data_IF_573004869714
#
_entry.id   IF_573004869714
#
_cell.length_a   1.000
_cell.length_b   1.000
_cell.length_c   1.000
_cell.angle_alpha   90.00
_cell.angle_beta   90.00
_cell.angle_gamma   90.00
#
_symmetry.space_group_name_H-M   'P 1'
#
loop_
_entity.id
_entity.type
_entity.pdbx_description
1 polymer ?
#
# COMPACT_ATOMS: atom_id res chain seq x y z
N UNK A 1 8.85 12.60 -15.83
CA UNK A 1 9.65 10.81 -15.76
C UNK A 1 8.87 9.96 -15.70
N UNK A 2 9.02 8.56 -16.66
CA UNK A 2 7.80 7.59 -16.25
C UNK A 2 7.99 6.82 -14.75
N UNK A 3 7.21 6.78 -13.94
CA UNK A 3 7.81 6.01 -12.75
C UNK A 3 7.44 4.64 -12.87
N UNK A 4 7.84 3.91 -12.58
CA UNK A 4 7.67 2.92 -12.66
C UNK A 4 7.57 1.79 -11.08
N UNK A 5 7.28 1.02 -10.76
CA UNK A 5 7.38 -0.16 -9.09
C UNK A 5 7.94 -1.86 -9.43
N UNK A 6 8.72 -1.82 -8.48
CA UNK A 6 9.30 -2.98 -8.40
C UNK A 6 8.29 -3.73 -7.34
N UNK A 7 7.56 -4.46 -7.51
CA UNK A 7 6.51 -4.95 -6.75
C UNK A 7 6.76 -6.16 -6.25
N UNK A 8 6.50 -6.17 -4.47
CA UNK A 8 7.04 -6.76 -3.46
C UNK A 8 5.79 -7.74 -3.01
N UNK A 9 5.22 -8.74 -3.22
CA UNK A 9 4.08 -9.07 -2.75
C UNK A 9 4.22 -9.94 -1.59
N UNK A 10 3.64 -9.07 -0.49
CA UNK A 10 3.58 -9.71 1.01
C UNK A 10 1.99 -10.19 1.12
N UNK A 11 1.93 -11.87 0.89
CA UNK A 11 0.74 -11.91 0.83
C UNK A 11 -0.25 -12.04 2.45
N UNK A 12 -1.42 -11.52 2.52
CA UNK A 12 -1.95 -12.02 4.03
C UNK A 12 -1.26 -11.61 4.98
N UNK A 13 -0.24 -11.30 5.08
CA UNK A 13 0.15 -10.57 6.65
C UNK A 13 -0.12 -9.49 6.45
N UNK A 14 -0.47 -9.46 8.01
CA UNK A 14 -0.91 -8.17 8.82
C UNK A 14 -2.71 -7.80 8.16
N UNK A 15 -3.03 -8.62 7.67
CA UNK A 15 -4.41 -8.91 7.43
C UNK A 15 -5.12 -9.21 8.64
N UNK A 16 -5.79 -8.56 9.88
CA UNK A 16 -6.16 -9.19 10.51
C UNK A 16 -7.73 -9.72 10.49
N UNK A 17 -8.49 -9.14 9.06
CA UNK A 17 -9.94 -9.98 8.77
C UNK A 17 -9.78 -10.25 7.44
N UNK A 18 -10.05 -11.08 6.85
CA UNK A 18 -10.41 -11.56 5.55
C UNK A 18 -11.56 -11.45 5.24
N UNK A 19 -11.57 -9.69 4.01
CA UNK A 19 -12.25 -9.14 3.51
C UNK A 19 -13.55 -10.27 2.34
N UNK A 20 -14.48 -10.04 2.27
CA UNK A 20 -15.24 -10.70 1.55
C UNK A 20 -15.06 -11.09 -0.36
N UNK A 21 -14.24 -9.75 -0.66
CA UNK A 21 -13.57 -9.96 -2.00
C UNK A 21 -12.26 -10.47 -2.07
N UNK A 22 -11.13 -10.47 -0.54
CA UNK A 22 -10.07 -10.96 -1.00
C UNK A 22 -9.65 -12.31 -1.18
N UNK A 23 -9.14 -12.63 -1.97
CA UNK A 23 -8.57 -14.12 -2.13
C UNK A 23 -7.07 -13.79 -2.77
N UNK A 24 -6.01 -13.53 -2.14
CA UNK A 24 -4.34 -13.23 -1.91
C UNK A 24 -3.56 -14.31 -2.53
N UNK A 25 -4.10 -15.51 -1.87
CA UNK A 25 -3.83 -16.95 -2.25
C UNK A 25 -3.88 -17.11 -4.14
N UNK A 26 -5.51 -16.99 -4.21
CA UNK A 26 -4.82 -17.13 -6.14
C UNK A 26 -4.93 -15.99 -6.71
N UNK A 27 -4.87 -15.25 -6.23
CA UNK A 27 -4.39 -13.84 -6.69
C UNK A 27 -2.84 -13.84 -6.89
N UNK A 28 -1.97 -14.03 -6.17
CA UNK A 28 -0.45 -14.36 -5.69
C UNK A 28 0.13 -15.23 -6.48
N UNK A 29 -0.46 -16.57 -5.90
CA UNK A 29 0.54 -17.78 -6.05
C UNK A 29 1.23 -18.07 -4.79
N UNK A 30 1.79 -17.03 -4.30
CA UNK A 30 2.63 -17.01 -3.24
C UNK A 30 1.48 -17.09 -1.96
N UNK A 31 2.45 -18.02 -1.18
CA UNK A 31 1.89 -18.48 0.38
C UNK A 31 2.77 -17.84 1.38
N UNK A 32 4.04 -18.46 1.12
CA UNK A 32 5.19 -18.25 1.78
C UNK A 32 5.36 -16.08 2.13
N UNK A 33 6.06 -15.85 3.13
CA UNK A 33 6.44 -14.32 3.29
C UNK A 33 7.89 -14.21 2.90
N UNK A 34 8.26 -13.17 2.06
CA UNK A 34 9.07 -12.83 0.88
C UNK A 34 10.17 -12.44 2.13
N UNK A 35 11.12 -13.37 2.06
CA UNK A 35 12.61 -13.42 2.77
C UNK A 35 13.75 -12.30 2.37
N UNK A 36 14.25 -11.74 3.10
CA UNK A 36 15.57 -10.67 2.94
C UNK A 36 15.86 -10.97 1.24
N UNK A 37 16.56 -12.60 1.79
CA UNK A 37 17.37 -12.69 0.33
C UNK A 37 16.46 -12.75 -0.79
N UNK A 38 15.03 -13.14 -0.89
CA UNK A 38 14.42 -12.54 -2.17
C UNK A 38 13.98 -11.61 -2.50
N UNK A 39 14.17 -10.78 -1.06
CA UNK A 39 13.66 -9.36 -1.83
C UNK A 39 14.61 -8.78 -2.50
N UNK A 40 16.77 -9.27 -1.94
CA UNK A 40 17.63 -8.80 -2.50
C UNK A 40 17.94 -9.49 -4.21
N UNK A 41 17.56 -11.04 -3.87
CA UNK A 41 17.49 -11.09 -5.10
C UNK A 41 16.04 -10.20 -6.86
N UNK A 42 15.01 -9.92 -6.17
CA UNK A 42 14.28 -8.82 -6.41
C UNK A 42 14.91 -7.61 -7.02
N UNK A 43 15.63 -7.13 -6.27
CA UNK A 43 16.17 -5.70 -6.36
C UNK A 43 16.74 -5.62 -7.31
N UNK A 44 18.63 -6.54 -7.11
CA UNK A 44 19.40 -6.81 -8.17
C UNK A 44 18.97 -7.23 -9.73
N UNK A 45 17.82 -7.68 -10.08
CA UNK A 45 17.20 -8.61 -10.96
C UNK A 45 16.68 -7.43 -12.02
N UNK A 46 16.12 -6.73 -11.17
CA UNK A 46 15.72 -5.06 -11.73
C UNK A 46 16.63 -4.11 -12.11
N UNK A 47 18.05 -4.04 -11.38
CA UNK A 47 19.36 -2.94 -11.38
C UNK A 47 19.63 -2.93 -12.89
N UNK A 48 20.01 -3.89 -13.82
CA UNK A 48 20.36 -3.63 -15.31
C UNK A 48 19.22 -2.88 -16.39
N UNK A 49 18.16 -3.52 -15.83
CA UNK A 49 16.83 -3.13 -16.52
C UNK A 49 16.46 -1.81 -16.34
N UNK A 50 16.69 -1.40 -15.01
CA UNK A 50 16.46 0.10 -14.84
C UNK A 50 17.63 1.28 -15.02
N UNK A 51 19.17 0.63 -15.67
CA UNK A 51 20.02 1.77 -16.11
C UNK A 51 19.90 1.47 -17.51
N UNK A 52 19.58 0.21 -18.32
CA UNK A 52 19.26 0.21 -19.58
C UNK A 52 18.08 0.88 -20.40
N UNK A 53 16.79 0.94 -19.68
CA UNK A 53 15.66 1.83 -19.58
C UNK A 53 16.04 3.34 -19.21
N UNK A 54 17.30 3.93 -18.36
CA UNK A 54 17.41 5.26 -17.99
C UNK A 54 15.81 5.70 -17.04
N UNK A 55 14.97 4.78 -16.34
CA UNK A 55 13.90 4.60 -15.90
C UNK A 55 14.06 4.63 -13.74
N UNK A 56 13.98 5.45 -13.42
CA UNK A 56 13.70 5.54 -11.36
C UNK A 56 12.45 4.36 -11.91
N UNK A 57 12.92 3.62 -10.60
CA UNK A 57 11.33 2.67 -9.74
C UNK A 57 11.22 2.76 -8.21
N UNK A 58 9.85 2.66 -7.76
CA UNK A 58 9.94 2.93 -6.26
C UNK A 58 9.66 1.14 -5.56
N UNK A 59 10.40 0.81 -4.46
CA UNK A 59 10.24 -0.20 -4.21
C UNK A 59 9.06 -0.33 -3.59
N UNK A 60 8.35 -1.28 -4.21
CA UNK A 60 6.81 -1.42 -3.77
C UNK A 60 6.20 -2.66 -2.73
N UNK A 61 5.58 -2.20 -1.41
CA UNK A 61 5.37 -3.56 -0.79
C UNK A 61 4.37 -3.80 -0.70
N UNK A 62 3.37 -4.35 -1.77
CA UNK A 62 2.18 -4.85 -2.08
C UNK A 62 1.34 -5.82 -1.74
N UNK A 63 -0.09 -6.15 -1.46
CA UNK A 63 -0.50 -7.41 -0.91
C UNK A 63 -1.33 -7.29 0.16
N UNK A 64 -0.89 -8.04 1.45
CA UNK A 64 -1.22 -7.58 2.75
C UNK A 64 -1.22 -6.30 2.99
N UNK A 65 -1.27 -5.97 4.45
CA UNK A 65 -1.09 -4.94 5.54
C UNK A 65 0.13 -4.55 5.82
N UNK A 66 0.75 -3.87 5.09
CA UNK A 66 2.36 -3.80 5.32
C UNK A 66 2.64 -3.08 6.67
N UNK A 67 1.88 -1.94 7.11
CA UNK A 67 2.51 -1.54 8.68
C UNK A 67 1.41 -2.62 9.92
N UNK A 68 1.02 -3.70 9.47
CA UNK A 68 0.28 -4.19 10.28
C UNK A 68 1.28 -5.84 10.19
N UNK A 69 2.32 -5.98 9.67
CA UNK A 69 2.80 -7.15 9.56
C UNK A 69 3.36 -7.34 11.11
N UNK A 70 4.38 -8.40 11.03
CA UNK A 70 5.07 -8.51 12.43
C UNK A 70 6.41 -7.23 12.37
N UNK A 71 6.57 -6.67 13.47
CA UNK A 71 7.87 -5.32 13.52
C UNK A 71 8.64 -5.66 12.94
N UNK A 72 9.45 -6.62 13.40
CA UNK A 72 10.72 -6.96 13.20
C UNK A 72 10.94 -7.51 12.16
N UNK A 73 9.73 -8.05 11.34
CA UNK A 73 10.03 -8.63 9.78
C UNK A 73 9.93 -7.18 8.92
N UNK A 74 8.59 -6.12 9.42
CA UNK A 74 9.07 -5.32 8.75
C UNK A 74 10.03 -4.23 8.79
N UNK A 75 10.67 -4.30 9.55
CA UNK A 75 11.88 -3.55 10.11
C UNK A 75 13.09 -4.33 8.79
N UNK A 76 13.22 -5.69 8.91
CA UNK A 76 13.98 -6.61 7.75
C UNK A 76 14.08 -5.84 6.69
N UNK A 77 13.04 -6.03 6.34
CA UNK A 77 12.45 -5.68 4.66
C UNK A 77 12.66 -4.06 4.55
N UNK A 78 12.09 -3.39 5.62
CA UNK A 78 12.76 -1.78 4.96
C UNK A 78 14.20 -1.48 5.50
N UNK A 79 14.86 -2.24 5.84
CA UNK A 79 16.44 -2.28 5.75
C UNK A 79 17.42 -2.59 4.38
N UNK A 80 16.75 -3.60 3.95
CA UNK A 80 17.00 -4.38 2.76
C UNK A 80 16.71 -3.65 1.80
N UNK A 81 15.65 -2.55 1.97
CA UNK A 81 15.47 -1.84 0.63
C UNK A 81 15.45 -0.35 0.29
N UNK A 82 16.00 0.27 2.02
CA UNK A 82 17.21 1.53 2.31
C UNK A 82 18.02 0.99 1.62
N UNK A 83 18.80 -0.06 2.23
CA UNK A 83 19.99 -0.15 1.24
C UNK A 83 20.47 0.28 -0.02
N UNK A 84 19.06 -0.71 -1.03
CA UNK A 84 19.58 -0.55 -2.61
C UNK A 84 18.71 1.14 -2.81
N UNK A 85 17.29 1.75 -2.23
CA UNK A 85 17.58 3.01 -2.37
C UNK A 85 19.06 4.09 -1.96
N UNK A 86 19.66 3.88 -0.99
CA UNK A 86 21.03 4.78 -0.82
C UNK A 86 21.87 4.03 -1.82
N UNK A 87 22.34 2.89 -1.96
CA UNK A 87 23.32 2.50 -2.73
C UNK A 87 22.59 2.90 -4.62
N UNK A 88 21.91 2.78 -4.84
CA UNK A 88 21.73 3.09 -6.05
C UNK A 88 20.42 4.44 -6.62
N UNK A 89 20.66 5.08 -6.25
CA UNK A 89 19.64 6.45 -6.42
C UNK A 89 18.80 6.87 -7.38
N UNK A 90 20.49 6.58 -8.46
CA UNK A 90 19.44 6.52 -10.46
C UNK A 90 19.00 5.53 -10.16
N UNK A 91 18.50 4.27 -9.89
CA UNK A 91 17.28 3.75 -9.90
C UNK A 91 16.33 3.18 -9.24
N UNK A 92 16.72 3.50 -8.28
CA UNK A 92 15.43 3.56 -7.06
C UNK A 92 15.42 4.96 -6.31
N UNK A 93 14.18 5.64 -6.70
CA UNK A 93 13.69 7.21 -6.22
C UNK A 93 12.97 6.56 -4.99
N UNK A 94 12.66 5.47 -4.33
CA UNK A 94 12.55 5.82 -2.80
C UNK A 94 11.50 4.31 -2.36
N UNK A 95 10.92 4.71 -1.56
CA UNK A 95 9.75 3.08 -0.75
C UNK A 95 8.15 3.38 -1.45
N UNK A 96 7.66 2.64 -1.38
CA UNK A 96 6.36 2.92 -0.61
C UNK A 96 5.62 1.70 -0.43
N UNK A 97 4.37 1.55 0.11
CA UNK A 97 3.37 0.27 0.84
C UNK A 97 2.18 0.54 0.28
N UNK A 98 0.95 -0.28 0.95
CA UNK A 98 0.07 -0.16 1.16
C UNK A 98 -0.12 -0.78 2.16
N UNK A 99 -1.15 0.00 2.65
CA UNK A 99 -2.01 -0.59 4.21
C UNK A 99 -3.03 -0.32 4.52
N UNK A 100 -3.72 -0.67 5.50
CA UNK A 100 -4.93 -0.44 5.95
C UNK A 100 -5.21 0.81 6.85
N UNK A 101 -5.87 1.60 6.76
CA UNK A 101 -6.24 3.13 7.59
C UNK A 101 -5.69 3.08 9.07
N UNK A 102 -6.06 1.82 10.14
CA UNK A 102 -6.62 1.64 10.99
C UNK A 102 -4.90 1.22 11.50
N UNK A 103 -4.28 0.87 10.76
CA UNK A 103 -2.94 0.40 11.09
C UNK A 103 -1.81 1.81 10.88
N UNK A 104 -2.32 2.77 10.87
CA UNK A 104 -1.49 3.87 11.04
C UNK A 104 -1.95 4.82 12.00
N UNK A 105 -0.21 5.42 12.80
CA UNK A 105 -0.76 6.23 13.53
C UNK A 105 0.95 7.12 13.47
N UNK A 106 1.48 7.36 14.50
CA UNK A 106 2.28 8.64 14.74
C UNK A 106 3.67 7.73 14.23
N UNK A 107 4.17 6.76 15.75
CA UNK A 107 4.96 5.80 15.68
C UNK A 107 5.71 5.18 14.44
N UNK A 108 4.43 4.48 13.67
CA UNK A 108 4.60 3.78 12.49
C UNK A 108 5.29 4.50 11.10
N UNK A 109 4.52 5.71 11.69
CA UNK A 109 5.03 6.65 10.32
C UNK A 109 6.37 7.65 10.69
N UNK A 110 6.55 7.61 11.63
CA UNK A 110 8.27 7.92 12.41
C UNK A 110 9.28 6.41 11.18
N UNK A 111 8.80 5.52 12.13
CA UNK A 111 9.48 4.05 11.20
C UNK A 111 9.64 4.43 10.24
N UNK A 112 8.80 4.18 9.26
CA UNK A 112 8.28 4.26 8.03
C UNK A 112 8.97 5.39 7.14
N UNK A 113 9.36 6.44 8.19
CA UNK A 113 10.00 7.60 7.41
C UNK A 113 11.57 7.68 7.70
N UNK A 114 11.92 7.08 8.92
CA UNK A 114 13.72 6.71 8.83
C UNK A 114 14.03 6.07 8.21
N UNK A 115 13.32 5.07 7.79
CA UNK A 115 14.14 4.10 6.13
C UNK A 115 13.83 4.10 5.00
N UNK A 116 13.07 5.61 4.38
CA UNK A 116 12.84 6.31 3.48
C UNK A 116 11.88 5.57 2.37
N UNK A 117 11.07 5.51 3.54
CA UNK A 117 9.60 5.64 3.12
C UNK A 117 8.86 6.78 2.37
N UNK A 118 8.92 6.95 1.17
CA UNK A 118 8.46 8.43 0.23
C UNK A 118 6.89 8.15 -0.08
N UNK A 119 6.39 6.89 -0.29
CA UNK A 119 4.90 7.30 -0.57
C UNK A 119 4.20 5.77 0.13
N UNK A 120 2.68 6.24 1.00
CA UNK A 120 1.73 5.34 1.48
C UNK A 120 0.30 5.25 0.65
N UNK A 121 -0.11 4.28 0.36
CA UNK A 121 -1.51 3.96 -0.64
C UNK A 121 -2.41 3.54 1.04
N UNK A 122 -3.27 3.75 1.12
CA UNK A 122 -4.17 3.50 1.92
C UNK A 122 -5.54 2.92 1.26
N UNK A 123 -5.83 1.46 1.51
CA UNK A 123 -7.39 0.54 0.95
C UNK A 123 -8.13 0.78 2.15
N UNK A 124 -8.73 2.27 1.87
CA UNK A 124 -10.23 2.63 1.85
C UNK A 124 -11.19 1.74 1.38
N UNK A 125 -11.36 1.40 -0.07
CA UNK A 125 -12.51 0.63 -0.50
C UNK A 125 -13.42 1.75 -0.55
N UNK A 126 -14.31 1.98 0.38
CA UNK A 126 -15.66 3.05 0.61
C UNK A 126 -15.03 3.62 1.68
N UNK A 127 -16.27 4.76 1.73
CA UNK A 127 -16.14 5.70 2.61
C UNK A 127 -17.79 5.58 3.06
N UNK A 128 -18.24 4.35 2.61
CA UNK A 128 -19.69 4.31 3.47
C UNK A 128 -19.30 2.85 4.67
N UNK A 129 -19.88 3.49 5.71
CA UNK A 129 -19.33 2.39 7.09
C UNK A 129 -20.15 1.11 7.15
N UNK A 130 -21.61 1.31 6.36
CA UNK A 130 -22.46 0.66 5.77
C UNK A 130 -21.45 -0.99 4.66
N UNK A 131 -21.28 -0.59 3.59
CA UNK A 131 -20.35 -0.94 2.61
C UNK A 131 -19.15 -2.16 3.41
N UNK A 132 -18.25 -0.86 4.26
CA UNK A 132 -17.25 -1.62 4.45
C UNK A 132 -17.52 -2.93 5.64
N UNK A 133 -18.51 -2.20 6.68
CA UNK A 133 -18.72 -3.68 7.60
C UNK A 133 -19.57 -4.59 6.50
N UNK A 134 -20.68 -4.77 5.66
CA UNK A 134 -20.66 -5.70 4.99
C UNK A 134 -19.79 -6.41 4.05
N UNK A 135 -18.84 -5.99 4.11
CA UNK A 135 -17.48 -6.34 3.19
C UNK A 135 -16.50 -6.82 4.54
N UNK A 136 -16.76 -6.92 5.37
CA UNK A 136 -15.67 -7.11 6.88
C UNK A 136 -14.29 -6.58 6.87
N UNK A 137 -14.27 -5.38 6.26
CA UNK A 137 -13.23 -4.44 5.78
C UNK A 137 -12.35 -4.19 7.60
N UNK A 138 -12.93 -4.32 8.80
CA UNK A 138 -12.48 -4.22 9.83
C UNK A 138 -12.23 -2.54 10.25
N UNK A 139 -12.12 -1.54 9.40
CA UNK A 139 -11.77 -0.20 9.76
C UNK A 139 -13.35 0.69 9.54
N UNK A 140 -13.71 1.75 10.11
CA UNK A 140 -14.03 2.70 9.55
C UNK A 140 -14.10 4.26 8.46
N UNK A 141 -15.10 4.80 7.87
CA UNK A 141 -14.17 6.30 7.11
C UNK A 141 -13.65 7.11 7.78
N UNK A 142 -14.07 7.13 9.27
CA UNK A 142 -13.38 7.96 10.15
C UNK A 142 -11.80 6.84 10.52
N UNK A 143 -11.31 6.42 10.26
CA UNK A 143 -10.09 5.52 10.12
C UNK A 143 -9.20 6.23 8.96
N UNK A 144 -10.35 6.06 7.79
CA UNK A 144 -9.59 6.51 6.51
C UNK A 144 -8.95 7.74 6.72
N UNK A 145 -10.09 8.85 7.39
CA UNK A 145 -10.35 10.18 7.52
C UNK A 145 -8.81 11.10 8.19
N UNK A 146 -8.55 10.21 9.23
CA UNK A 146 -7.44 10.06 10.64
C UNK A 146 -6.32 9.48 10.09
N UNK A 147 -6.14 8.17 9.71
CA UNK A 147 -4.85 7.84 8.68
C UNK A 147 -4.31 9.18 7.32
N UNK A 148 -5.28 9.18 6.60
CA UNK A 148 -4.96 10.06 5.72
C UNK A 148 -4.58 11.71 6.06
N UNK A 149 -5.25 12.10 7.39
CA UNK A 149 -4.30 13.45 7.74
C UNK A 149 -2.87 13.27 8.28
N UNK A 150 -3.05 11.76 9.10
CA UNK A 150 -1.45 11.80 9.77
C UNK A 150 -1.13 11.58 8.65
N UNK A 151 -0.60 10.80 7.39
CA UNK A 151 -0.07 10.44 6.60
C UNK A 151 0.49 12.14 5.67
N UNK A 152 -0.36 12.74 5.60
CA UNK A 152 0.03 14.20 5.02
C UNK A 152 1.14 15.17 5.69
N UNK A 153 0.43 15.12 7.09
CA UNK A 153 1.13 15.91 7.91
C UNK A 153 2.71 15.86 8.06
N UNK A 154 2.87 14.01 7.95
CA UNK A 154 4.21 13.16 7.86
C UNK A 154 5.12 13.89 6.76
N UNK A 155 4.34 14.23 6.01
CA UNK A 155 5.20 14.71 4.34
C UNK A 155 5.30 13.66 3.44
N UNK A 156 4.44 12.51 3.30
CA UNK A 156 4.85 11.38 1.99
C UNK A 156 3.58 11.80 1.07
N UNK A 157 3.93 11.25 -0.18
CA UNK A 157 3.43 11.15 -0.83
C UNK A 157 1.95 9.87 -0.53
N UNK A 158 0.71 10.38 -0.65
CA UNK A 158 -0.60 9.80 -0.04
C UNK A 158 -1.72 9.47 -1.36
N UNK A 159 -2.10 8.33 -1.30
CA UNK A 159 -2.55 7.83 -2.45
C UNK A 159 -3.70 7.01 -1.24
N UNK A 160 -4.74 7.09 -1.87
CA UNK A 160 -6.53 6.66 -1.98
C UNK A 160 -6.46 5.17 -2.84
N UNK A 161 -6.97 3.99 -2.48
CA UNK A 161 -7.44 3.11 -3.17
C UNK A 161 -8.85 3.22 -2.76
N UNK A 162 -9.77 2.73 -3.87
CA UNK A 162 -11.12 2.45 -3.81
C UNK A 162 -11.87 1.35 -4.55
N UNK A 163 -12.60 0.44 -4.01
CA UNK A 163 -13.33 -0.43 -5.17
C UNK A 163 -14.89 0.09 -5.23
N UNK A 164 -15.07 -0.23 -6.67
CA UNK A 164 -16.97 -0.44 -7.15
C UNK A 164 -17.42 -1.82 -6.92
N UNK A 165 -18.48 -1.69 -6.59
CA UNK A 165 -19.80 -2.87 -6.83
C UNK A 165 -19.23 -3.83 -5.81
N UNK A 166 -18.94 -3.14 -4.44
CA UNK A 166 -18.84 -4.33 -3.42
C UNK A 166 -20.44 -4.72 -3.04
N UNK A 167 -20.24 -5.60 -2.23
CA UNK A 167 -21.79 -6.10 -1.38
C UNK A 167 -22.09 -4.76 -1.05
N UNK A 168 -23.59 -4.53 -0.84
CA UNK A 168 -24.56 -3.43 -0.89
C UNK A 168 -23.68 -1.67 -1.27
N UNK A 169 -22.82 -2.24 -2.02
CA UNK A 169 -22.53 -0.83 -2.28
C UNK A 169 -23.50 -0.34 -3.62
N UNK A 170 -23.68 0.81 -3.63
CA UNK A 170 -24.18 1.98 -4.51
C UNK A 170 -23.70 2.64 -5.81
N UNK A 171 -24.70 3.15 -6.93
CA UNK A 171 -23.40 4.71 -7.67
C UNK A 171 -23.39 5.15 -6.85
N UNK A 172 -24.25 5.66 -5.77
CA UNK A 172 -24.25 6.97 -5.76
C UNK A 172 -22.85 6.88 -3.99
N UNK A 173 -23.27 5.65 -3.83
CA UNK A 173 -21.94 5.42 -2.13
C UNK A 173 -20.43 5.52 -3.58
N UNK A 174 -20.39 4.98 -4.19
CA UNK A 174 -19.06 5.08 -5.47
C UNK A 174 -18.52 6.44 -5.51
N UNK A 175 -20.10 7.43 -5.90
CA UNK A 175 -19.55 8.68 -6.40
C UNK A 175 -19.23 9.62 -4.56
N UNK A 176 -20.00 9.21 -3.55
CA UNK A 176 -19.93 9.98 -2.67
C UNK A 176 -18.23 9.71 -1.80
N UNK A 177 -17.73 8.16 -1.91
CA UNK A 177 -16.74 8.00 -2.17
C UNK A 177 -15.42 8.92 -2.32
N UNK A 178 -15.66 8.71 -3.73
CA UNK A 178 -14.88 9.43 -5.01
C UNK A 178 -14.74 11.32 -4.59
N UNK A 179 -15.59 11.70 -4.20
CA UNK A 179 -15.76 13.06 -3.89
C UNK A 179 -15.16 13.27 -2.42
N UNK A 180 -15.20 12.31 -0.95
CA UNK A 180 -14.38 12.64 -0.09
C UNK A 180 -13.09 12.25 -0.44
N UNK A 181 -12.72 11.37 -1.71
CA UNK A 181 -11.30 11.40 -1.67
C UNK A 181 -11.03 12.86 -1.87
N UNK A 182 -11.61 13.02 -3.18
CA UNK A 182 -10.99 14.67 -3.64
C UNK A 182 -11.05 15.59 -2.19
N UNK A 183 -11.81 15.36 -1.70
CA UNK A 183 -11.98 16.57 -0.36
C UNK A 183 -10.32 16.71 0.84
N UNK A 184 -10.02 15.09 0.82
CA UNK A 184 -9.03 14.41 1.13
C UNK A 184 -7.62 14.74 0.65
N UNK A 185 -7.76 15.74 -0.41
CA UNK A 185 -6.65 15.83 -1.27
C UNK A 185 -5.41 15.07 -1.23
N UNK A 186 -5.88 13.66 -1.75
CA UNK A 186 -4.65 12.33 -1.87
C UNK A 186 -4.19 13.60 -3.67
N UNK A 187 -2.98 12.23 -3.38
CA UNK A 187 -1.99 12.66 -4.74
C UNK A 187 -2.56 11.75 -5.62
N UNK A 188 -2.90 10.56 -5.11
CA UNK A 188 -3.32 9.56 -6.39
C UNK A 188 -4.38 8.56 -6.09
N UNK A 189 -4.59 8.52 -6.89
CA UNK A 189 -6.83 7.48 -6.24
C UNK A 189 -6.38 6.27 -7.19
N UNK A 190 -6.45 4.91 -6.93
CA UNK A 190 -7.03 4.04 -7.37
C UNK A 190 -8.30 3.27 -7.42
N UNK A 191 -8.91 2.90 -8.87
CA UNK A 191 -10.43 2.53 -8.56
C UNK A 191 -10.44 0.87 -9.31
N UNK A 192 -10.67 -0.19 -8.33
CA UNK A 192 -11.16 -1.51 -8.83
C UNK A 192 -12.23 -1.51 -9.02
N UNK A 193 -12.58 -2.29 -9.99
CA UNK A 193 -13.70 -3.06 -10.19
C UNK A 193 -14.22 -4.22 -9.48
N UNK A 194 -14.93 -4.74 -8.44
CA UNK A 194 -15.32 -5.56 -8.04
C UNK A 194 -15.54 -6.64 -8.80
N UNK A 195 -15.43 -8.08 -9.33
CA UNK A 195 -15.58 -8.91 -10.29
C UNK A 195 -15.84 -9.90 -9.65
N UNK A 196 -17.49 -10.72 -9.70
CA UNK A 196 -18.18 -11.62 -9.08
C UNK A 196 -18.24 -12.88 -10.02
#
# INVERSE_FOLDING_TARGET
>A
MKQTNISVFIPHYGCTHICSFCNQKTISGHSEPVTEKELESILEGQLENLKDSGTKAQIAFFGGSFTAIDRDYMIRLLTVAKRYTDAYPEQYDGIRCSTRPDCIDEEILGILKSYGMTAIELGAQSMNDEVLTANRRGHTAQDVRRASRLIKQSGFEFGLQMMTGLYKDTEQYCIDTAKEFIALHCDTVRIYPTVI
#
